data_IF_764378374213
#
_entry.id   IF_764378374213
#
_cell.length_a   1.000
_cell.length_b   1.000
_cell.length_c   1.000
_cell.angle_alpha   90.00
_cell.angle_beta   90.00
_cell.angle_gamma   90.00
#
_symmetry.space_group_name_H-M   'P 1'
#
loop_
_entity.id
_entity.type
_entity.pdbx_description
1 polymer ?
#
# COMPACT_ATOMS: atom_id res chain seq x y z
N UNK A 1 -15.28 11.91 8.17
CA UNK A 1 -14.90 10.55 8.64
C UNK A 1 -14.85 9.74 7.71
N UNK A 2 -15.99 9.20 7.28
CA UNK A 2 -16.45 8.30 6.08
C UNK A 2 -15.54 7.61 5.40
N UNK A 3 -15.23 9.45 4.04
CA UNK A 3 -14.34 9.01 3.38
C UNK A 3 -12.80 9.11 3.09
N UNK A 4 -12.39 9.68 4.16
CA UNK A 4 -10.98 9.74 4.87
C UNK A 4 -10.58 8.24 5.15
N UNK A 5 -11.54 8.22 6.24
CA UNK A 5 -11.34 6.64 6.30
C UNK A 5 -11.17 5.47 5.59
N UNK A 6 -12.09 5.44 4.43
CA UNK A 6 -12.28 4.96 3.07
C UNK A 6 -10.85 4.58 2.12
N UNK A 7 -10.28 6.00 2.34
CA UNK A 7 -9.23 6.83 1.34
C UNK A 7 -8.01 6.20 1.76
N UNK A 8 -8.23 5.86 3.48
CA UNK A 8 -6.96 5.36 4.19
C UNK A 8 -6.82 4.00 3.84
N UNK A 9 -7.69 3.03 4.25
CA UNK A 9 -8.36 1.50 4.12
C UNK A 9 -7.96 1.20 2.43
N UNK A 10 -8.08 2.15 1.26
CA UNK A 10 -8.21 1.81 -0.25
C UNK A 10 -6.59 2.12 0.20
N UNK A 11 -5.98 3.29 0.57
CA UNK A 11 -4.12 3.65 0.42
C UNK A 11 -3.59 2.38 0.59
N UNK A 12 -4.06 1.96 1.96
CA UNK A 12 -3.53 1.30 2.84
C UNK A 12 -3.15 -0.36 2.19
N UNK A 13 -4.34 -0.95 1.37
CA UNK A 13 -4.65 -1.89 0.56
C UNK A 13 -3.33 -1.70 -0.59
N UNK A 14 -3.69 -1.10 -1.08
CA UNK A 14 -2.29 -0.34 -2.37
C UNK A 14 -1.48 -0.26 -2.15
N UNK A 15 -0.68 -0.09 -1.01
CA UNK A 15 0.61 0.42 -0.36
C UNK A 15 0.84 -1.31 -0.22
N UNK A 16 0.63 -1.62 0.97
CA UNK A 16 0.78 -3.36 0.78
C UNK A 16 0.69 -4.59 -0.12
N UNK A 17 -0.65 -3.70 -1.44
CA UNK A 17 -0.64 -5.01 -2.94
C UNK A 17 1.15 -4.55 -3.39
N UNK A 18 1.64 -3.28 -3.30
CA UNK A 18 2.49 -2.75 -4.27
C UNK A 18 4.06 -3.29 -3.65
N UNK A 19 4.04 -3.38 -2.42
CA UNK A 19 4.95 -5.01 -1.98
C UNK A 19 5.31 -6.28 -2.45
N UNK A 20 4.26 -6.62 -2.61
CA UNK A 20 3.76 -8.06 -2.94
C UNK A 20 3.77 -8.17 -4.17
N UNK A 21 3.16 -6.91 -5.09
CA UNK A 21 3.21 -7.26 -6.87
C UNK A 21 5.13 -6.81 -6.50
N UNK A 22 6.14 -5.83 -6.16
CA UNK A 22 7.57 -5.68 -6.45
C UNK A 22 8.03 -7.04 -6.08
N UNK A 23 7.93 -7.98 -5.45
CA UNK A 23 8.42 -9.51 -4.43
C UNK A 23 8.24 -10.03 -5.81
N UNK A 24 7.31 -10.21 -6.41
CA UNK A 24 6.38 -10.72 -7.85
C UNK A 24 7.87 -10.66 -9.00
N UNK A 25 7.46 -9.23 -9.13
CA UNK A 25 8.30 -9.08 -10.58
C UNK A 25 9.50 -9.37 -9.92
N UNK A 26 10.29 -8.93 -8.85
CA UNK A 26 11.84 -8.90 -8.45
C UNK A 26 12.34 -10.93 -9.27
N UNK A 27 11.16 -11.51 -8.32
CA UNK A 27 11.10 -13.33 -8.66
C UNK A 27 11.05 -13.82 -9.97
N UNK A 28 10.44 -12.72 -10.93
CA UNK A 28 9.89 -13.34 -11.88
C UNK A 28 10.47 -12.70 -12.70
N UNK A 29 11.10 -11.84 -12.92
CA UNK A 29 11.56 -10.68 -13.94
C UNK A 29 13.12 -10.19 -13.80
N UNK A 30 13.79 -10.10 -12.45
CA UNK A 30 14.53 -9.40 -11.92
C UNK A 30 15.90 -10.66 -11.44
N UNK A 31 15.32 -11.75 -11.51
CA UNK A 31 16.24 -12.66 -11.35
C UNK A 31 16.69 -12.98 -9.49
N UNK A 32 15.68 -12.85 -8.59
CA UNK A 32 16.17 -13.05 -7.48
C UNK A 32 15.84 -14.35 -7.18
N UNK A 33 16.57 -15.06 -6.36
CA UNK A 33 15.49 -16.60 -5.99
C UNK A 33 15.67 -16.39 -4.51
N UNK A 34 14.11 -16.23 -4.45
CA UNK A 34 13.95 -16.71 -2.90
C UNK A 34 13.55 -18.15 -2.20
N UNK A 35 14.61 -18.78 -2.15
CA UNK A 35 14.53 -20.47 -1.79
C UNK A 35 14.05 -20.86 -0.43
N UNK A 36 14.33 -20.11 0.13
CA UNK A 36 13.53 -19.91 2.04
C UNK A 36 12.24 -18.99 1.98
N UNK A 37 12.58 -18.09 1.29
CA UNK A 37 10.73 -17.52 1.65
C UNK A 37 11.11 -16.52 2.49
N UNK A 38 12.32 -16.54 2.97
CA UNK A 38 12.72 -14.90 3.53
C UNK A 38 12.25 -13.79 3.23
N UNK A 39 12.42 -13.68 1.63
CA UNK A 39 12.35 -12.62 0.97
C UNK A 39 10.53 -12.05 0.65
N UNK A 40 9.80 -12.99 0.71
CA UNK A 40 8.58 -12.96 0.73
C UNK A 40 7.99 -12.86 1.74
N UNK A 41 8.11 -13.57 2.87
CA UNK A 41 7.74 -12.77 4.23
C UNK A 41 8.36 -11.37 4.83
N UNK A 42 9.37 -11.06 4.29
CA UNK A 42 9.70 -9.31 4.21
C UNK A 42 9.04 -8.65 3.74
N UNK A 43 8.36 -9.23 2.50
CA UNK A 43 7.72 -8.50 1.42
C UNK A 43 6.13 -8.32 1.96
N UNK A 44 5.57 -9.50 2.68
CA UNK A 44 4.65 -9.70 3.08
C UNK A 44 4.12 -9.14 4.43
N UNK A 45 5.58 -8.84 5.80
CA UNK A 45 5.04 -8.82 6.75
C UNK A 45 5.70 -7.34 7.51
N UNK A 46 6.61 -6.86 6.77
CA UNK A 46 7.32 -5.72 7.01
C UNK A 46 7.23 -4.50 6.34
N UNK A 47 7.65 -4.57 4.97
CA UNK A 47 7.42 -3.67 3.77
C UNK A 47 6.09 -3.58 3.10
N UNK A 48 4.78 -4.75 3.36
CA UNK A 48 3.57 -4.32 3.00
C UNK A 48 2.88 -3.51 3.83
N UNK A 49 3.12 -3.49 5.71
CA UNK A 49 2.44 -3.07 6.33
C UNK A 49 3.18 -1.67 6.11
N UNK A 50 4.53 -1.59 6.13
CA UNK A 50 5.15 -0.29 6.40
C UNK A 50 4.60 0.57 4.45
N UNK A 51 4.52 -0.21 3.97
CA UNK A 51 4.12 0.73 2.65
C UNK A 51 2.33 0.78 2.46
N UNK A 52 1.95 0.19 2.88
CA UNK A 52 0.24 0.46 4.10
C UNK A 52 0.16 1.30 4.46
N UNK A 53 0.89 1.42 5.65
CA UNK A 53 0.45 3.19 6.28
C UNK A 53 0.91 3.74 5.54
N UNK A 54 2.18 4.11 4.68
CA UNK A 54 2.15 5.21 3.97
C UNK A 54 0.85 5.33 2.75
N UNK A 55 0.62 4.93 1.92
CA UNK A 55 -0.41 4.23 1.20
C UNK A 55 -1.49 5.20 1.72
N UNK A 56 -2.35 4.39 3.03
CA UNK A 56 -2.79 5.04 3.88
C UNK A 56 -2.96 6.39 4.14
N UNK A 57 -1.95 6.93 4.46
CA UNK A 57 -1.90 8.63 4.99
C UNK A 57 -1.90 9.22 4.19
N UNK A 58 -1.57 8.44 2.83
CA UNK A 58 -1.73 9.54 1.27
C UNK A 58 -3.00 9.16 0.87
N UNK A 59 -3.60 8.16 0.73
CA UNK A 59 -5.04 8.04 0.41
C UNK A 59 -5.93 8.76 1.59
N UNK A 60 -5.90 9.25 2.36
CA UNK A 60 -6.70 9.96 3.48
C UNK A 60 -6.64 11.55 3.11
N UNK A 61 -4.98 11.78 2.97
CA UNK A 61 -4.93 13.04 2.34
C UNK A 61 -5.25 13.44 1.38
N UNK A 62 -5.68 12.41 0.19
CA UNK A 62 -5.97 12.90 -0.85
C UNK A 62 -7.59 12.86 -0.77
N UNK A 63 -8.45 11.93 0.06
CA UNK A 63 -9.73 12.14 0.16
C UNK A 63 -10.40 13.20 1.29
N UNK A 64 -9.96 13.38 1.89
CA UNK A 64 -9.43 14.99 1.93
C UNK A 64 -9.53 15.91 1.50
N UNK A 65 -8.35 16.43 0.66
CA UNK A 65 -8.02 17.23 -0.27
C UNK A 65 -9.41 17.44 -1.43
N UNK A 66 -10.31 15.90 -1.87
CA UNK A 66 -11.32 15.85 -2.77
C UNK A 66 -13.32 16.17 -2.24
N UNK A 67 -12.82 16.86 -0.94
CA UNK A 67 -13.87 17.17 -0.25
C UNK A 67 -14.52 18.86 -0.89
N UNK A 68 -15.12 18.44 -1.93
CA UNK A 68 -16.29 19.91 -2.02
C UNK A 68 -16.53 20.50 -0.95
N UNK A 69 -16.24 22.43 -0.67
CA UNK A 69 -16.73 22.91 0.48
C UNK A 69 -18.19 22.87 0.01
N UNK A 70 -18.78 22.39 1.45
CA UNK A 70 -20.33 22.77 1.71
C UNK A 70 -20.43 24.39 1.46
N UNK A 71 -21.33 24.61 -0.10
CA UNK A 71 -21.56 26.07 0.49
C UNK A 71 -22.26 26.59 1.29
N UNK A 72 -22.55 28.10 1.46
CA UNK A 72 -22.76 28.66 2.70
C UNK A 72 -24.36 28.00 2.89
#
# INVERSE_FOLDING_TARGET
>A
MGRIILGFVLGYLAGHASSVLGYIVMTNYGGLFDRDGGGAMGAIFILGPALGLVGGVVGAIIARATRKPKGP
#
